data_IF_272214284502
#
_entry.id   IF_272214284502
#
_cell.length_a   1.000
_cell.length_b   1.000
_cell.length_c   1.000
_cell.angle_alpha   90.00
_cell.angle_beta   90.00
_cell.angle_gamma   90.00
#
_symmetry.space_group_name_H-M   'P 1'
#
loop_
_entity.id
_entity.type
_entity.pdbx_description
1 polymer ?
#
# COMPACT_ATOMS: atom_id res chain seq x y z
N UNK A 1 -1.15 15.42 17.43
CA UNK A 1 -0.43 14.70 19.19
C UNK A 1 1.42 14.71 18.57
N UNK A 2 1.78 13.95 17.64
CA UNK A 2 3.20 13.28 17.11
C UNK A 2 3.64 14.55 16.88
N UNK A 3 3.33 15.71 16.23
CA UNK A 3 4.23 16.94 16.01
C UNK A 3 4.27 17.88 17.26
N UNK A 4 3.71 17.69 17.96
CA UNK A 4 4.23 17.99 19.84
C UNK A 4 5.32 17.47 20.37
N UNK A 5 5.57 16.57 20.44
CA UNK A 5 6.74 15.14 20.89
C UNK A 5 7.56 15.78 20.21
N UNK A 6 7.71 16.08 18.86
CA UNK A 6 8.68 16.36 18.04
C UNK A 6 9.34 17.23 18.14
N UNK A 7 8.34 18.49 18.52
CA UNK A 7 8.65 19.71 18.96
C UNK A 7 9.55 19.74 20.53
N UNK A 8 9.20 19.30 21.35
CA UNK A 8 9.71 19.47 22.71
C UNK A 8 10.89 18.44 22.47
N UNK A 9 11.42 17.76 21.80
CA UNK A 9 12.83 16.85 21.73
C UNK A 9 13.52 17.97 20.67
N UNK A 10 13.22 18.74 19.83
CA UNK A 10 13.53 20.13 19.12
C UNK A 10 14.66 21.04 20.50
N UNK A 11 13.32 21.50 20.57
CA UNK A 11 13.27 22.55 22.20
C UNK A 11 14.68 21.73 22.87
N UNK A 12 14.56 20.65 23.36
CA UNK A 12 15.82 20.31 24.95
C UNK A 12 17.26 19.99 23.56
N UNK A 13 17.23 19.86 22.27
CA UNK A 13 18.04 19.43 21.47
C UNK A 13 18.78 21.27 21.87
N UNK A 14 18.13 22.27 21.16
CA UNK A 14 18.26 23.37 21.14
C UNK A 14 19.20 23.93 22.27
N UNK A 15 18.16 23.57 23.30
CA UNK A 15 18.93 23.97 25.39
C UNK A 15 19.71 23.61 25.08
N UNK A 16 20.37 22.17 24.73
CA UNK A 16 21.36 21.74 24.93
C UNK A 16 22.43 22.19 24.17
N UNK A 17 22.20 22.34 23.18
CA UNK A 17 23.13 23.06 21.68
C UNK A 17 23.86 24.84 22.75
N UNK A 18 22.84 25.50 22.76
CA UNK A 18 22.78 27.20 23.39
C UNK A 18 23.75 26.44 24.70
N UNK A 19 23.48 25.57 25.89
CA UNK A 19 24.08 25.49 26.86
C UNK A 19 25.81 24.76 26.76
N UNK A 20 25.81 24.27 25.26
CA UNK A 20 27.38 24.20 25.12
C UNK A 20 27.76 25.42 24.81
N UNK A 21 27.42 26.16 23.52
CA UNK A 21 28.05 27.57 23.33
C UNK A 21 28.14 28.79 23.89
N UNK A 22 26.61 28.76 25.16
CA UNK A 22 27.17 30.28 25.61
C UNK A 22 27.09 29.67 27.48
N UNK A 23 27.26 28.21 28.01
CA UNK A 23 27.06 28.29 28.94
C UNK A 23 26.10 28.69 29.79
N UNK A 24 26.54 29.58 30.64
CA UNK A 24 25.80 30.07 31.92
C UNK A 24 25.43 31.96 31.74
N UNK A 25 26.06 32.33 30.07
CA UNK A 25 26.23 33.62 29.84
C UNK A 25 24.35 34.00 29.05
N UNK A 26 23.97 35.14 29.55
CA UNK A 26 22.65 35.32 28.74
C UNK A 26 22.90 35.59 27.35
N UNK A 27 21.86 34.76 26.66
CA UNK A 27 21.53 34.39 25.44
C UNK A 27 21.40 35.33 24.61
N UNK A 28 21.09 36.70 25.14
CA UNK A 28 20.93 37.89 23.76
C UNK A 28 22.09 38.70 24.22
N UNK A 29 23.14 38.69 24.81
CA UNK A 29 24.08 38.95 25.06
C UNK A 29 24.68 38.66 23.71
N UNK A 30 25.81 39.64 23.25
CA UNK A 30 26.66 39.88 22.07
C UNK A 30 27.30 38.29 21.75
N UNK A 31 26.67 37.48 20.95
CA UNK A 31 27.53 36.07 20.28
C UNK A 31 29.35 36.31 20.35
N UNK A 32 29.26 35.16 21.25
CA UNK A 32 30.33 34.70 21.12
C UNK A 32 31.21 34.26 20.00
N UNK A 33 31.91 35.32 19.62
CA UNK A 33 32.95 34.81 18.44
C UNK A 33 33.80 33.93 18.09
N UNK A 34 33.01 32.43 18.68
CA UNK A 34 33.57 31.18 18.99
C UNK A 34 34.49 30.49 18.05
N UNK A 35 34.20 31.24 17.06
CA UNK A 35 34.82 30.53 15.89
C UNK A 35 36.17 31.24 15.33
N UNK A 36 36.09 32.21 15.67
CA UNK A 36 37.31 33.33 15.20
C UNK A 36 37.93 33.13 16.62
N UNK A 37 37.77 32.78 17.58
CA UNK A 37 38.44 32.26 18.75
C UNK A 37 38.80 30.95 18.61
N UNK A 38 38.36 29.90 18.09
CA UNK A 38 38.80 29.07 17.85
C UNK A 38 40.17 28.83 16.54
N UNK A 39 39.67 29.41 15.77
CA UNK A 39 40.13 29.66 14.58
C UNK A 39 41.75 29.93 15.05
N UNK A 40 41.58 31.22 16.07
CA UNK A 40 43.12 31.64 16.32
C UNK A 40 43.61 30.71 17.61
N UNK A 41 43.19 30.09 18.12
CA UNK A 41 43.67 28.80 19.24
C UNK A 41 44.12 27.84 18.70
N UNK A 42 43.28 27.39 17.31
CA UNK A 42 43.94 26.29 16.50
C UNK A 42 45.20 26.92 15.45
N UNK A 43 45.11 28.25 15.01
CA UNK A 43 46.28 28.88 14.66
C UNK A 43 47.33 28.78 15.17
N UNK A 44 46.83 29.12 17.03
CA UNK A 44 48.49 29.06 17.37
C UNK A 44 48.54 27.44 17.91
N UNK A 45 47.86 26.53 18.20
CA UNK A 45 48.34 25.31 18.18
C UNK A 45 49.06 24.38 16.83
N UNK A 46 48.48 25.19 15.67
CA UNK A 46 49.43 25.00 14.43
C UNK A 46 50.94 25.31 14.48
N UNK A 47 50.78 26.39 15.30
CA UNK A 47 52.10 27.33 15.03
C UNK A 47 52.64 26.81 15.82
N UNK A 48 52.42 25.97 17.03
CA UNK A 48 53.33 25.67 18.33
C UNK A 48 53.49 24.32 17.75
N UNK A 49 52.67 23.85 17.38
CA UNK A 49 53.20 22.14 16.06
C UNK A 49 53.89 22.30 15.20
N UNK A 50 54.29 23.48 14.39
CA UNK A 50 55.34 23.48 13.69
C UNK A 50 56.52 23.39 14.15
N UNK A 51 56.93 22.24 14.02
CA UNK A 51 58.26 22.19 14.64
C UNK A 51 58.60 20.77 15.47
N UNK A 52 57.58 20.40 16.09
CA UNK A 52 57.78 18.91 16.82
C UNK A 52 56.78 17.86 15.80
N UNK A 53 57.64 16.99 15.06
CA UNK A 53 56.89 15.87 14.20
C UNK A 53 56.27 14.86 14.90
N UNK A 54 56.98 15.15 16.11
CA UNK A 54 56.20 13.86 17.43
C UNK A 54 54.70 13.95 17.11
N UNK A 55 54.00 15.57 17.38
CA UNK A 55 52.80 16.01 17.98
C UNK A 55 51.57 15.43 16.65
N UNK A 56 51.93 15.67 15.56
CA UNK A 56 50.78 15.17 14.26
C UNK A 56 50.85 13.69 14.30
N UNK A 57 52.28 12.65 15.06
CA UNK A 57 51.82 11.18 14.66
C UNK A 57 51.31 11.10 15.68
N UNK A 58 51.33 11.72 16.83
CA UNK A 58 50.37 11.52 17.89
C UNK A 58 48.39 11.75 17.63
N UNK A 59 48.86 12.79 17.29
CA UNK A 59 46.81 13.30 16.98
C UNK A 59 46.54 12.21 15.66
N UNK A 60 47.25 11.82 14.51
CA UNK A 60 46.67 10.53 13.94
C UNK A 60 46.80 9.24 14.97
N UNK A 61 47.67 9.05 15.42
CA UNK A 61 47.36 7.85 16.56
C UNK A 61 45.61 8.15 17.66
N UNK A 62 45.27 9.30 17.75
CA UNK A 62 44.39 9.34 18.70
C UNK A 62 43.18 9.13 17.52
N UNK A 63 43.07 9.30 16.26
CA UNK A 63 42.09 8.64 15.41
C UNK A 63 41.72 7.11 15.74
N UNK A 64 43.02 7.20 15.50
CA UNK A 64 43.02 5.08 15.68
C UNK A 64 42.90 4.65 16.88
N UNK A 65 43.31 5.48 17.77
CA UNK A 65 42.87 4.96 19.25
C UNK A 65 41.53 4.93 19.76
N UNK A 66 40.92 6.05 18.57
CA UNK A 66 39.33 6.00 19.00
C UNK A 66 38.57 5.10 18.50
N UNK A 67 38.94 4.97 17.27
CA UNK A 67 38.69 3.39 16.37
C UNK A 67 38.90 2.32 17.51
N UNK A 68 39.96 1.93 17.86
CA UNK A 68 40.18 0.86 19.08
C UNK A 68 39.21 0.69 20.06
N UNK A 69 39.04 2.13 20.52
CA UNK A 69 38.44 1.90 21.72
C UNK A 69 36.76 2.19 21.68
N UNK A 70 36.88 1.66 19.79
CA UNK A 70 35.34 1.91 19.89
C UNK A 70 34.56 0.16 20.42
N UNK A 71 33.62 -0.06 21.18
CA UNK A 71 33.44 -1.17 21.86
C UNK A 71 33.29 -2.36 20.40
N UNK A 72 32.42 -1.83 19.40
CA UNK A 72 31.83 -2.07 18.02
C UNK A 72 33.42 -3.27 17.40
N UNK A 73 34.63 -2.13 17.25
CA UNK A 73 35.81 -2.46 16.47
C UNK A 73 36.57 -3.72 17.56
N UNK A 74 36.62 -3.57 18.74
CA UNK A 74 37.06 -4.40 19.63
C UNK A 74 36.52 -5.74 19.40
N UNK A 75 35.19 -6.12 19.57
CA UNK A 75 34.51 -7.36 19.41
C UNK A 75 34.66 -7.95 18.08
N UNK A 76 34.82 -7.32 17.08
CA UNK A 76 35.05 -8.10 16.03
C UNK A 76 36.02 -8.09 15.93
N UNK A 77 36.74 -8.00 16.37
CA UNK A 77 38.61 -8.54 16.39
C UNK A 77 39.10 -9.66 17.15
N UNK A 78 38.21 -9.23 18.48
CA UNK A 78 38.35 -10.58 19.44
C UNK A 78 37.50 -12.04 19.49
N UNK A 79 36.53 -11.46 18.28
CA UNK A 79 36.32 -12.62 18.62
C UNK A 79 37.04 -14.17 17.63
N UNK A 80 37.28 -14.94 18.41
CA UNK A 80 38.01 -16.21 17.98
C UNK A 80 37.57 -16.68 16.82
N UNK A 81 38.58 -17.25 15.97
CA UNK A 81 38.18 -18.18 14.46
C UNK A 81 37.58 -19.42 15.07
N UNK A 82 37.07 -19.44 16.10
CA UNK A 82 36.54 -21.13 17.37
C UNK A 82 34.92 -20.45 16.89
N UNK A 83 35.15 -19.09 18.04
CA UNK A 83 33.86 -18.70 18.15
C UNK A 83 32.84 -18.18 17.22
N UNK A 84 33.43 -17.44 15.89
CA UNK A 84 33.09 -17.78 14.40
C UNK A 84 32.14 -19.15 14.21
N UNK A 85 33.30 -19.79 14.09
CA UNK A 85 32.30 -21.03 14.09
C UNK A 85 31.18 -21.55 14.38
N UNK A 86 31.44 -21.71 15.83
CA UNK A 86 30.33 -22.01 16.72
C UNK A 86 29.16 -21.26 16.57
N UNK A 87 29.26 -19.73 16.46
CA UNK A 87 28.25 -19.25 16.05
C UNK A 87 27.59 -19.78 14.61
N UNK A 88 27.91 -19.62 13.98
CA UNK A 88 27.60 -19.96 12.60
C UNK A 88 27.33 -21.11 12.32
N UNK A 89 27.31 -22.03 13.58
CA UNK A 89 26.78 -23.46 13.73
C UNK A 89 25.37 -23.46 14.32
N UNK A 90 25.39 -22.30 15.28
CA UNK A 90 24.47 -21.90 16.19
C UNK A 90 23.01 -21.70 15.41
N UNK A 91 23.42 -20.33 14.41
CA UNK A 91 22.95 -19.94 13.48
C UNK A 91 22.66 -20.69 12.09
N UNK A 92 23.11 -22.14 12.19
CA UNK A 92 22.74 -22.77 11.07
C UNK A 92 21.30 -22.68 10.66
N UNK A 93 20.78 -23.74 11.66
CA UNK A 93 18.63 -23.68 11.24
C UNK A 93 18.11 -22.09 10.73
N UNK A 94 18.74 -21.29 11.23
CA UNK A 94 18.29 -19.72 11.00
C UNK A 94 18.46 -19.45 9.37
N UNK A 95 20.39 -19.65 8.94
CA UNK A 95 20.02 -19.15 7.68
C UNK A 95 19.86 -20.23 6.82
N UNK A 96 19.27 -21.29 6.95
CA UNK A 96 18.51 -22.14 5.82
C UNK A 96 17.04 -21.67 5.69
N UNK A 97 16.13 -21.83 6.99
CA UNK A 97 14.97 -20.94 7.10
C UNK A 97 15.08 -19.65 6.17
N UNK A 98 16.00 -18.88 6.61
CA UNK A 98 16.46 -17.16 5.70
C UNK A 98 16.32 -17.97 4.23
N UNK A 99 17.03 -18.77 3.80
CA UNK A 99 17.81 -18.62 2.57
C UNK A 99 16.52 -19.73 1.98
N UNK A 100 15.45 -20.46 2.91
CA UNK A 100 14.56 -21.06 1.83
C UNK A 100 13.02 -19.78 1.49
N UNK A 101 13.46 -18.42 2.81
CA UNK A 101 11.99 -17.51 2.86
C UNK A 101 12.99 -16.78 0.97
N UNK A 102 13.94 -16.85 1.00
CA UNK A 102 14.48 -15.69 -0.24
C UNK A 102 14.09 -16.54 -1.12
N UNK A 103 14.14 -17.80 -1.24
CA UNK A 103 13.71 -19.03 -2.44
C UNK A 103 12.35 -18.60 -3.15
N UNK A 104 11.69 -18.54 -1.65
CA UNK A 104 9.98 -18.32 -1.99
C UNK A 104 9.70 -17.23 -2.89
N UNK A 105 10.89 -16.25 -2.13
CA UNK A 105 10.73 -14.70 -2.54
C UNK A 105 11.05 -14.56 -3.51
N UNK A 106 11.99 -15.24 -4.22
CA UNK A 106 12.52 -15.15 -5.41
C UNK A 106 11.61 -15.75 -6.72
N UNK A 107 11.34 -16.50 -6.61
CA UNK A 107 9.81 -17.22 -7.28
C UNK A 107 8.58 -16.43 -7.05
N UNK A 108 8.37 -15.88 -6.15
CA UNK A 108 6.79 -14.73 -6.30
C UNK A 108 7.29 -13.85 -6.74
N UNK A 109 8.81 -13.37 -7.02
CA UNK A 109 8.99 -11.76 -7.70
C UNK A 109 8.56 -12.53 -9.56
N UNK A 110 8.88 -13.46 -9.88
CA UNK A 110 8.48 -13.39 -11.35
C UNK A 110 6.72 -13.86 -11.31
N UNK A 111 5.81 -13.61 -10.52
CA UNK A 111 4.54 -13.24 -10.75
C UNK A 111 4.30 -12.00 -10.56
N UNK A 112 4.79 -11.30 -9.78
CA UNK A 112 4.42 -9.67 -9.91
C UNK A 112 4.73 -9.13 -10.82
N UNK A 113 5.49 -9.61 -11.53
CA UNK A 113 6.02 -9.15 -12.90
C UNK A 113 5.31 -9.36 -14.00
N UNK A 114 3.97 -10.48 -13.52
CA UNK A 114 3.26 -11.10 -14.57
C UNK A 114 2.53 -10.20 -15.71
N UNK A 115 2.27 -10.07 -17.10
CA UNK A 115 1.76 -9.07 -17.87
C UNK A 115 0.46 -9.35 -17.44
N UNK A 116 -0.54 -10.45 -17.05
CA UNK A 116 -1.41 -10.23 -16.86
C UNK A 116 -2.10 -9.78 -15.84
N UNK A 117 -1.47 -9.27 -14.49
CA UNK A 117 -1.63 -8.01 -13.38
C UNK A 117 -1.38 -6.85 -13.93
N UNK A 118 -0.53 -6.37 -14.97
CA UNK A 118 -0.63 -4.99 -15.61
C UNK A 118 -1.30 -4.63 -16.69
N UNK A 119 -2.17 -5.90 -17.07
CA UNK A 119 -3.05 -5.76 -18.05
C UNK A 119 -4.71 -5.43 -17.34
N UNK A 120 -4.46 -5.80 -15.90
CA UNK A 120 -5.59 -5.77 -15.33
C UNK A 120 -6.57 -4.31 -15.68
N UNK A 121 -5.77 -3.20 -15.83
CA UNK A 121 -6.57 -2.14 -15.86
C UNK A 121 -7.06 -1.91 -17.25
N UNK A 122 -6.91 -1.97 -17.61
CA UNK A 122 -6.99 -2.42 -19.55
C UNK A 122 -8.45 -3.07 -19.64
N UNK A 123 -8.52 -4.58 -19.03
CA UNK A 123 -9.68 -4.83 -19.00
C UNK A 123 -10.78 -4.62 -18.13
N UNK A 124 -10.10 -3.89 -16.85
CA UNK A 124 -11.41 -3.46 -16.19
C UNK A 124 -12.30 -2.50 -17.23
N UNK A 125 -11.50 -1.44 -18.05
CA UNK A 125 -12.31 -0.20 -18.69
C UNK A 125 -13.16 -1.07 -19.38
N UNK A 126 -13.00 -1.97 -19.66
CA UNK A 126 -13.47 -2.85 -20.74
C UNK A 126 -15.03 -3.69 -19.86
N UNK A 127 -14.43 -4.07 -18.93
CA UNK A 127 -15.67 -4.73 -18.09
C UNK A 127 -16.63 -3.62 -17.87
N UNK A 128 -16.39 -2.26 -17.16
CA UNK A 128 -17.44 -1.20 -17.14
C UNK A 128 -18.00 -0.96 -18.25
N UNK A 129 -17.76 -0.92 -19.44
CA UNK A 129 -18.45 -0.31 -20.65
C UNK A 129 -19.38 -1.43 -20.71
N UNK A 130 -18.52 -3.12 -20.95
CA UNK A 130 -19.53 -4.15 -20.70
C UNK A 130 -20.35 -4.36 -20.05
N UNK A 131 -20.48 -3.55 -18.95
CA UNK A 131 -21.30 -3.69 -17.65
C UNK A 131 -22.64 -2.80 -17.44
N UNK A 132 -22.39 -1.80 -18.70
CA UNK A 132 -22.86 -0.55 -18.74
C UNK A 132 -24.06 -0.97 -20.01
N UNK A 133 -23.65 -1.74 -20.84
CA UNK A 133 -23.92 -2.49 -21.81
C UNK A 133 -25.34 -3.79 -21.03
N UNK A 134 -24.80 -4.14 -20.17
CA UNK A 134 -25.50 -5.01 -19.83
C UNK A 134 -26.84 -4.85 -18.98
N UNK A 135 -26.37 -3.79 -18.24
CA UNK A 135 -27.73 -3.41 -17.36
C UNK A 135 -28.55 -2.40 -18.26
N UNK A 136 -27.96 -1.72 -19.51
CA UNK A 136 -28.79 -1.35 -20.38
C UNK A 136 -30.28 -2.58 -21.36
N UNK A 137 -29.37 -3.66 -21.64
CA UNK A 137 -29.99 -4.70 -22.16
C UNK A 137 -30.93 -5.62 -21.35
N UNK A 138 -30.57 -5.73 -19.92
CA UNK A 138 -31.28 -6.25 -19.09
C UNK A 138 -32.32 -5.28 -18.68
N UNK A 139 -32.61 -4.50 -18.60
CA UNK A 139 -33.73 -3.26 -18.19
C UNK A 139 -34.69 -3.39 -19.96
N UNK A 140 -34.01 -3.35 -21.11
CA UNK A 140 -34.43 -3.57 -22.78
C UNK A 140 -35.36 -5.18 -22.45
N UNK A 141 -34.73 -5.50 -22.45
CA UNK A 141 -35.30 -7.49 -22.51
C UNK A 141 -36.24 -7.71 -20.89
N UNK A 142 -36.40 -6.70 -20.14
CA UNK A 142 -37.41 -6.64 -18.92
C UNK A 142 -38.68 -5.65 -19.58
N UNK A 143 -38.65 -4.76 -20.11
CA UNK A 143 -39.35 -3.90 -20.92
C UNK A 143 -40.08 -4.97 -21.97
N UNK A 144 -39.84 -5.39 -22.66
CA UNK A 144 -39.86 -6.28 -24.00
C UNK A 144 -40.91 -7.30 -23.61
N UNK A 145 -40.13 -8.33 -22.47
CA UNK A 145 -41.12 -9.11 -21.76
C UNK A 145 -42.61 -8.84 -20.91
N UNK A 146 -42.52 -7.40 -20.54
CA UNK A 146 -43.99 -7.09 -19.68
C UNK A 146 -44.74 -6.86 -21.21
N UNK A 147 -44.38 -6.42 -22.41
CA UNK A 147 -44.78 -5.55 -23.40
C UNK A 147 -45.51 -7.62 -24.06
N UNK A 148 -44.62 -8.26 -24.25
CA UNK A 148 -45.25 -9.50 -24.74
C UNK A 148 -45.75 -10.16 -23.72
N UNK A 149 -46.25 -9.87 -22.52
CA UNK A 149 -47.08 -10.53 -21.43
C UNK A 149 -48.68 -10.14 -21.60
N UNK A 150 -48.06 -8.45 -21.89
CA UNK A 150 -49.71 -7.89 -21.84
C UNK A 150 -50.38 -8.14 -23.36
N UNK A 151 -49.72 -8.29 -24.23
CA UNK A 151 -50.25 -8.71 -25.32
C UNK A 151 -51.11 -9.99 -25.43
N UNK A 152 -49.97 -11.29 -24.99
CA UNK A 152 -50.14 -12.56 -24.17
C UNK A 152 -51.69 -12.50 -23.52
N UNK A 153 -51.95 -11.69 -22.42
CA UNK A 153 -53.23 -11.66 -21.54
C UNK A 153 -53.92 -10.84 -22.45
N UNK A 154 -53.87 -10.09 -23.35
CA UNK A 154 -54.90 -9.20 -24.56
C UNK A 154 -55.68 -10.46 -25.13
N UNK A 155 -54.65 -10.91 -26.26
CA UNK A 155 -55.02 -11.75 -26.82
C UNK A 155 -55.65 -13.38 -26.38
N UNK A 156 -55.31 -14.01 -24.88
CA UNK A 156 -56.00 -14.85 -23.92
C UNK A 156 -57.75 -14.37 -23.55
N UNK A 157 -57.39 -13.20 -23.57
CA UNK A 157 -58.75 -12.55 -23.25
C UNK A 157 -59.59 -12.09 -24.49
N UNK A 158 -59.52 -11.68 -25.61
CA UNK A 158 -59.84 -12.01 -26.90
C UNK A 158 -60.44 -13.35 -27.13
N UNK A 159 -59.51 -14.55 -26.98
CA UNK A 159 -59.88 -15.89 -27.68
C UNK A 159 -61.00 -16.31 -26.73
N UNK A 160 -60.84 -16.32 -25.50
CA UNK A 160 -62.01 -16.55 -24.09
C UNK A 160 -63.30 -15.92 -24.66
N UNK A 161 -63.45 -14.67 -24.92
CA UNK A 161 -64.60 -14.03 -24.96
C UNK A 161 -65.70 -14.23 -26.27
N UNK A 162 -64.20 -14.56 -27.46
CA UNK A 162 -64.75 -15.24 -28.64
C UNK A 162 -65.23 -16.79 -28.47
N UNK A 163 -64.69 -17.64 -27.65
CA UNK A 163 -64.92 -19.19 -27.82
C UNK A 163 -66.23 -18.78 -26.95
N UNK A 164 -66.46 -17.88 -25.89
CA UNK A 164 -67.76 -17.87 -25.22
C UNK A 164 -68.57 -17.28 -26.29
N UNK A 165 -68.37 -16.63 -27.23
CA UNK A 165 -69.58 -15.91 -28.12
C UNK A 165 -69.82 -17.32 -29.18
N UNK A 166 -69.03 -17.47 -29.93
CA UNK A 166 -69.46 -18.79 -30.46
C UNK A 166 -70.40 -19.74 -29.75
N UNK A 167 -70.09 -20.28 -28.35
CA UNK A 167 -70.86 -21.17 -27.66
C UNK A 167 -72.57 -20.76 -27.30
N UNK A 168 -72.54 -19.07 -27.01
CA UNK A 168 -74.05 -18.08 -27.17
C UNK A 168 -74.66 -18.38 -28.69
N UNK A 169 -73.97 -18.33 -29.48
CA UNK A 169 -74.45 -18.40 -31.00
C UNK A 169 -74.65 -19.80 -31.36
N UNK A 170 -74.17 -21.19 -31.21
CA UNK A 170 -74.46 -22.04 -31.15
C UNK A 170 -75.92 -22.84 -30.34
N UNK A 171 -76.17 -22.20 -29.32
CA UNK A 171 -77.11 -22.66 -28.17
C UNK A 171 -78.45 -21.26 -29.00
N UNK A 172 -78.18 -20.44 -29.65
CA UNK A 172 -78.98 -19.76 -29.84
C UNK A 172 -79.40 -20.74 -31.85
N UNK A 173 -78.61 -20.87 -32.53
CA UNK A 173 -78.73 -21.71 -33.97
C UNK A 173 -79.87 -23.03 -33.64
N UNK A 174 -79.24 -23.46 -32.24
CA UNK A 174 -79.69 -24.93 -31.45
C UNK A 174 -81.36 -24.90 -31.30
N UNK A 175 -81.56 -23.60 -30.42
CA UNK A 175 -82.74 -23.51 -30.40
C UNK A 175 -83.61 -23.00 -31.13
N UNK A 176 -83.34 -22.07 -32.03
CA UNK A 176 -84.12 -21.85 -33.24
C UNK A 176 -84.24 -23.09 -34.16
N UNK A 177 -83.11 -24.18 -34.55
CA UNK A 177 -83.90 -25.11 -35.03
C UNK A 177 -84.40 -26.34 -34.31
N UNK A 178 -84.62 -26.16 -33.26
CA UNK A 178 -85.90 -27.12 -32.37
C UNK A 178 -87.24 -26.35 -32.90
N UNK A 179 -86.98 -24.85 -32.40
CA UNK A 179 -88.30 -24.35 -32.67
C UNK A 179 -88.65 -24.17 -34.21
N UNK A 180 -87.99 -24.32 -35.10
CA UNK A 180 -88.58 -24.61 -36.36
C UNK A 180 -89.44 -26.34 -36.73
N UNK A 181 -88.22 -27.34 -35.98
CA UNK A 181 -88.55 -28.72 -35.93
C UNK A 181 -90.30 -29.03 -35.63
N UNK A 182 -90.63 -28.58 -34.01
CA UNK A 182 -91.61 -28.84 -33.51
C UNK A 182 -93.10 -28.05 -34.47
N UNK A 183 -92.54 -27.34 -35.65
CA UNK A 183 -93.69 -26.53 -36.15
C UNK A 183 -93.97 -27.44 -37.44
N UNK A 184 -93.64 -28.76 -37.78
CA UNK A 184 -94.14 -29.76 -38.78
C UNK A 184 -95.23 -30.54 -37.86
#
# INVERSE_FOLDING_TARGET
MADSEQLDVLEKRIESLEQIVFGCAEKDALYPKCIESLVEINNKLSTAITGKKRIPKAFSKVSDLKMCLDPAYSDELTLSESAKTDTVLAEEEFLKQQAARLDTMQQLEEMIDSEHIKAVPKFSSKLHELSQIHINQQDQAALVTEDVQKLLDSYNTIVTLLSKQFVKWDETVTNLEIASQGKK
#
